data_IF_018452233954
#
_entry.id   IF_018452233954
#
_cell.length_a   1.000
_cell.length_b   1.000
_cell.length_c   1.000
_cell.angle_alpha   90.00
_cell.angle_beta   90.00
_cell.angle_gamma   90.00
#
_symmetry.space_group_name_H-M   'P 1'
#
loop_
_entity.id
_entity.type
_entity.pdbx_description
1 polymer ?
#
# COMPACT_ATOMS: atom_id res chain seq x y z
N UNK A 1 -22.24 -21.13 -80.69
CA UNK A 1 -21.81 -22.79 -80.40
C UNK A 1 -21.80 -22.60 -78.66
N UNK A 2 -22.92 -23.79 -78.47
CA UNK A 2 -22.56 -24.42 -77.47
C UNK A 2 -23.11 -23.77 -75.60
N UNK A 3 -24.36 -23.64 -75.36
CA UNK A 3 -24.71 -24.88 -74.97
C UNK A 3 -24.55 -24.79 -73.16
N UNK A 4 -24.78 -25.28 -71.88
CA UNK A 4 -26.78 -25.57 -71.99
C UNK A 4 -26.62 -25.68 -69.86
N UNK A 5 -27.15 -24.21 -69.69
CA UNK A 5 -27.66 -24.13 -68.22
C UNK A 5 -28.94 -25.02 -68.32
N UNK A 6 -28.62 -26.00 -67.76
CA UNK A 6 -29.83 -26.41 -66.65
C UNK A 6 -29.60 -27.40 -65.06
N UNK A 7 -30.79 -26.68 -64.45
CA UNK A 7 -31.57 -27.29 -63.43
C UNK A 7 -31.63 -28.19 -63.19
N UNK A 8 -31.91 -29.44 -61.98
CA UNK A 8 -32.79 -30.42 -61.52
C UNK A 8 -32.97 -30.22 -60.62
N UNK A 9 -34.26 -30.26 -60.40
CA UNK A 9 -35.33 -30.46 -59.17
C UNK A 9 -35.46 -31.77 -58.73
N UNK A 10 -35.22 -31.96 -57.58
CA UNK A 10 -36.12 -33.51 -57.40
C UNK A 10 -35.87 -33.15 -55.71
N UNK A 11 -37.35 -33.17 -55.31
CA UNK A 11 -38.18 -33.51 -54.15
C UNK A 11 -38.00 -34.65 -53.29
N UNK A 12 -37.87 -35.01 -52.26
CA UNK A 12 -38.16 -36.55 -51.64
C UNK A 12 -38.73 -35.66 -50.27
N UNK A 13 -39.91 -36.66 -49.40
CA UNK A 13 -40.92 -36.75 -48.60
C UNK A 13 -39.58 -37.55 -47.67
N UNK A 14 -40.51 -37.64 -46.07
CA UNK A 14 -39.56 -37.95 -45.29
C UNK A 14 -39.97 -39.48 -44.77
N UNK A 15 -38.88 -40.26 -44.77
CA UNK A 15 -38.80 -41.86 -44.50
C UNK A 15 -38.36 -41.81 -43.11
N UNK A 16 -39.42 -42.27 -41.71
CA UNK A 16 -38.67 -42.71 -40.60
C UNK A 16 -37.99 -44.30 -40.71
N UNK A 17 -36.90 -44.11 -39.89
CA UNK A 17 -36.33 -45.04 -39.36
C UNK A 17 -35.04 -44.66 -38.47
N UNK A 18 -35.75 -45.07 -36.95
CA UNK A 18 -34.77 -45.75 -35.99
C UNK A 18 -33.06 -45.84 -36.09
N UNK A 19 -32.33 -45.07 -35.14
CA UNK A 19 -31.04 -46.40 -34.72
C UNK A 19 -30.00 -45.64 -34.94
N UNK A 20 -29.80 -44.31 -34.33
CA UNK A 20 -28.04 -44.16 -33.66
C UNK A 20 -28.28 -42.83 -32.65
N UNK A 21 -27.64 -43.43 -31.69
CA UNK A 21 -27.71 -42.58 -30.51
C UNK A 21 -27.09 -41.11 -30.75
N UNK A 22 -27.63 -39.84 -30.17
CA UNK A 22 -26.78 -38.86 -29.93
C UNK A 22 -25.43 -38.52 -29.68
N UNK A 23 -24.64 -37.95 -29.74
CA UNK A 23 -23.20 -37.54 -29.11
C UNK A 23 -23.40 -36.94 -28.04
N UNK A 24 -22.84 -37.56 -26.99
CA UNK A 24 -22.97 -37.00 -25.81
C UNK A 24 -22.44 -36.17 -25.18
N UNK A 25 -23.24 -35.28 -24.61
CA UNK A 25 -22.78 -33.80 -23.81
C UNK A 25 -21.84 -34.35 -22.91
N UNK A 26 -20.41 -33.39 -23.17
CA UNK A 26 -19.73 -33.35 -21.63
C UNK A 26 -20.00 -32.64 -21.07
N UNK A 27 -20.27 -32.62 -19.51
CA UNK A 27 -20.58 -31.07 -18.75
C UNK A 27 -19.33 -30.63 -18.58
N UNK A 28 -19.09 -29.36 -17.90
CA UNK A 28 -18.02 -28.73 -17.80
C UNK A 28 -17.80 -29.11 -16.45
N UNK A 29 -16.52 -28.95 -15.85
CA UNK A 29 -15.95 -29.82 -14.40
C UNK A 29 -16.26 -28.58 -13.48
N UNK A 30 -17.04 -27.77 -14.22
CA UNK A 30 -16.71 -26.51 -13.18
C UNK A 30 -18.77 -26.06 -13.18
N UNK A 31 -19.43 -26.74 -12.11
CA UNK A 31 -20.80 -26.14 -11.64
C UNK A 31 -21.75 -26.99 -11.15
N UNK A 32 -22.08 -27.00 -9.89
CA UNK A 32 -23.22 -27.13 -9.29
C UNK A 32 -23.86 -28.90 -9.23
N UNK A 33 -23.45 -29.63 -8.48
CA UNK A 33 -24.03 -31.08 -7.94
C UNK A 33 -25.53 -30.60 -7.37
N UNK A 34 -26.23 -30.16 -8.15
CA UNK A 34 -28.05 -30.55 -7.23
C UNK A 34 -28.44 -31.49 -8.06
N UNK A 35 -28.62 -33.19 -7.25
CA UNK A 35 -29.39 -34.52 -7.28
C UNK A 35 -30.20 -34.32 -5.99
N UNK A 36 -31.79 -34.53 -5.69
CA UNK A 36 -32.06 -35.02 -4.89
C UNK A 36 -31.90 -36.48 -4.78
N UNK A 37 -32.24 -37.28 -3.84
CA UNK A 37 -32.38 -38.25 -2.90
C UNK A 37 -33.15 -38.42 -1.65
N UNK A 38 -34.30 -38.76 -1.98
CA UNK A 38 -34.99 -38.83 -0.72
C UNK A 38 -34.39 -40.70 0.11
N UNK A 39 -33.97 -39.90 1.37
CA UNK A 39 -34.43 -41.29 2.21
C UNK A 39 -34.65 -40.65 3.59
N UNK A 40 -35.22 -40.94 4.77
CA UNK A 40 -35.69 -40.45 6.09
C UNK A 40 -34.71 -39.94 6.97
N UNK A 41 -35.18 -39.08 8.08
CA UNK A 41 -34.94 -38.94 9.01
C UNK A 41 -33.70 -39.79 10.26
N UNK A 42 -33.02 -38.50 10.96
CA UNK A 42 -33.11 -38.91 12.12
C UNK A 42 -31.78 -37.38 12.53
N UNK A 43 -32.43 -35.92 13.66
CA UNK A 43 -31.86 -35.30 14.81
C UNK A 43 -30.44 -35.20 14.53
N UNK A 44 -30.10 -33.58 14.42
CA UNK A 44 -29.58 -32.82 14.86
C UNK A 44 -29.37 -31.82 14.67
N UNK A 45 -29.71 -30.69 14.89
CA UNK A 45 -29.50 -29.09 14.91
C UNK A 45 -27.83 -28.68 15.80
N UNK A 46 -27.10 -28.59 15.28
CA UNK A 46 -25.86 -27.45 15.96
C UNK A 46 -25.20 -26.68 14.65
N UNK A 47 -25.65 -25.17 14.65
CA UNK A 47 -24.79 -23.98 14.44
C UNK A 47 -25.23 -22.82 14.70
N UNK A 48 -24.47 -22.43 15.70
CA UNK A 48 -24.68 -21.30 15.73
C UNK A 48 -23.36 -20.10 15.07
N UNK A 49 -24.44 -19.18 14.92
CA UNK A 49 -24.05 -17.98 13.58
C UNK A 49 -23.97 -17.43 14.44
N UNK A 50 -22.88 -15.90 14.70
CA UNK A 50 -21.98 -15.07 15.74
C UNK A 50 -22.94 -14.05 15.12
N UNK A 51 -23.91 -13.79 16.09
CA UNK A 51 -24.56 -12.34 16.51
C UNK A 51 -24.02 -11.37 16.72
N UNK A 52 -24.13 -10.55 16.15
CA UNK A 52 -23.74 -8.92 16.16
C UNK A 52 -24.23 -8.35 18.31
N UNK A 53 -22.85 -7.72 18.30
CA UNK A 53 -22.90 -7.17 19.51
C UNK A 53 -24.02 -5.44 20.14
N UNK A 54 -25.08 -6.17 20.63
CA UNK A 54 -26.05 -5.25 20.97
C UNK A 54 -25.78 -4.95 22.32
N UNK A 55 -25.27 -3.64 22.63
CA UNK A 55 -25.31 -3.38 23.99
C UNK A 55 -26.34 -2.71 24.71
N UNK A 56 -27.14 -3.34 24.89
CA UNK A 56 -28.36 -3.38 25.70
C UNK A 56 -29.86 -3.28 25.94
N UNK A 57 -29.31 -4.95 26.72
CA UNK A 57 -30.56 -5.47 27.64
C UNK A 57 -30.38 -6.13 29.21
N UNK A 58 -31.38 -5.62 30.18
CA UNK A 58 -30.91 -6.76 31.51
C UNK A 58 -31.78 -7.94 31.71
N UNK A 59 -30.85 -8.09 31.97
CA UNK A 59 -30.33 -10.22 32.27
C UNK A 59 -31.64 -10.48 33.47
N UNK A 60 -32.45 -12.08 33.14
CA UNK A 60 -33.41 -12.15 33.73
C UNK A 60 -32.76 -14.12 33.79
N UNK A 61 -32.78 -14.15 35.34
CA UNK A 61 -31.67 -15.20 36.29
C UNK A 61 -32.55 -16.91 35.47
N UNK A 62 -31.75 -17.83 35.35
CA UNK A 62 -31.95 -18.90 34.92
C UNK A 62 -31.76 -20.18 35.75
N UNK A 63 -32.90 -21.11 35.73
CA UNK A 63 -33.15 -22.44 36.64
C UNK A 63 -32.03 -23.26 36.75
N UNK A 64 -31.64 -23.69 38.38
CA UNK A 64 -30.90 -24.55 38.46
C UNK A 64 -31.63 -26.23 38.00
N UNK A 65 -29.96 -26.91 37.82
CA UNK A 65 -30.03 -28.65 38.05
C UNK A 65 -29.00 -28.96 38.61
N UNK A 66 -28.97 -30.01 38.87
CA UNK A 66 -28.48 -30.81 40.33
C UNK A 66 -27.02 -31.48 40.22
N UNK A 67 -26.88 -31.27 41.80
CA UNK A 67 -25.39 -31.95 42.40
C UNK A 67 -24.39 -32.96 41.62
N UNK A 68 -23.10 -32.57 41.94
CA UNK A 68 -22.36 -33.86 42.25
C UNK A 68 -20.98 -33.66 43.41
N UNK A 69 -21.27 -34.82 44.12
CA UNK A 69 -20.32 -34.40 45.31
C UNK A 69 -19.02 -34.34 45.30
N UNK A 70 -17.93 -33.77 46.06
CA UNK A 70 -16.95 -33.51 46.61
C UNK A 70 -16.22 -32.14 46.42
N UNK A 71 -15.68 -31.94 48.11
CA UNK A 71 -14.98 -30.85 48.72
C UNK A 71 -16.12 -29.29 48.71
N UNK A 72 -15.71 -29.59 50.18
CA UNK A 72 -16.59 -28.07 50.36
C UNK A 72 -15.84 -26.93 50.70
N UNK A 73 -16.06 -26.05 49.65
CA UNK A 73 -16.16 -25.18 49.76
C UNK A 73 -15.80 -24.40 51.46
N UNK A 74 -15.32 -23.74 51.73
CA UNK A 74 -15.16 -22.80 53.30
C UNK A 74 -17.00 -21.96 52.79
N UNK A 75 -17.15 -22.26 53.83
CA UNK A 75 -18.53 -21.41 54.12
C UNK A 75 -18.50 -20.07 53.70
N UNK A 76 -19.83 -19.79 52.81
CA UNK A 76 -19.71 -18.27 52.71
C UNK A 76 -20.56 -17.82 53.65
N UNK A 77 -19.50 -16.84 54.02
CA UNK A 77 -19.80 -15.63 55.37
C UNK A 77 -20.86 -14.82 54.18
N UNK A 78 -22.08 -15.11 54.79
CA UNK A 78 -22.89 -14.11 54.42
C UNK A 78 -22.71 -12.86 54.71
N UNK A 79 -22.19 -12.19 53.69
CA UNK A 79 -22.00 -10.34 54.04
C UNK A 79 -23.35 -10.02 54.19
N UNK A 80 -23.55 -9.97 55.66
CA UNK A 80 -24.91 -9.10 55.91
C UNK A 80 -24.02 -7.90 55.64
N UNK A 81 -24.48 -7.00 54.69
CA UNK A 81 -24.28 -5.51 54.78
C UNK A 81 -25.17 -4.75 55.18
N UNK A 82 -24.61 -4.79 56.82
CA UNK A 82 -25.20 -4.13 58.00
C UNK A 82 -24.26 -2.40 57.28
N UNK A 83 -24.71 -1.80 57.05
CA UNK A 83 -24.41 -0.28 56.85
C UNK A 83 -24.37 -0.20 58.33
N UNK A 84 -22.86 -0.54 58.70
CA UNK A 84 -22.26 0.21 59.49
C UNK A 84 -21.78 1.54 58.65
N UNK A 85 -22.37 2.57 59.90
CA UNK A 85 -21.98 4.01 59.41
C UNK A 85 -20.63 4.05 59.30
N UNK A 86 -20.10 4.56 57.73
CA UNK A 86 -18.53 5.07 57.51
C UNK A 86 -18.26 5.94 58.60
N UNK A 87 -17.63 5.48 59.04
CA UNK A 87 -16.85 6.40 60.37
C UNK A 87 -16.02 7.45 59.62
N UNK A 88 -15.90 8.49 59.88
CA UNK A 88 -15.57 9.43 59.36
C UNK A 88 -13.49 9.30 59.37
N UNK A 89 -12.98 7.91 60.04
CA UNK A 89 -11.86 7.94 59.84
C UNK A 89 -11.61 6.10 59.06
N UNK A 90 -12.57 5.74 58.20
CA UNK A 90 -12.60 4.62 57.83
C UNK A 90 -11.94 3.07 58.65
N UNK A 91 -11.59 2.72 57.93
CA UNK A 91 -10.91 1.43 58.42
C UNK A 91 -9.36 1.56 58.57
N UNK A 92 -8.91 1.57 60.07
CA UNK A 92 -7.63 2.26 60.11
C UNK A 92 -7.05 1.27 60.22
N UNK A 93 -7.44 -0.22 60.63
CA UNK A 93 -6.76 -2.02 60.05
C UNK A 93 -6.18 -1.77 58.93
N UNK A 94 -7.15 -1.82 58.04
CA UNK A 94 -7.06 -1.93 56.40
C UNK A 94 -6.33 -0.67 56.33
N UNK A 95 -6.02 0.31 56.61
CA UNK A 95 -4.97 1.76 56.43
C UNK A 95 -3.19 1.12 56.47
N UNK A 96 -3.83 0.64 58.26
CA UNK A 96 -2.17 0.03 58.51
C UNK A 96 -1.30 -1.37 58.06
N UNK A 97 -2.44 -1.54 57.45
CA UNK A 97 -1.92 -3.39 56.89
C UNK A 97 -1.33 -3.21 55.42
N UNK A 98 -2.26 -2.18 54.58
CA UNK A 98 -1.94 -0.89 53.22
C UNK A 98 -0.35 -0.28 53.36
N UNK A 99 -0.15 0.63 54.50
CA UNK A 99 1.01 0.89 54.64
C UNK A 99 2.21 0.34 55.06
N UNK A 100 1.94 -0.82 55.80
CA UNK A 100 3.01 -2.46 55.83
C UNK A 100 3.53 -2.97 54.32
N UNK A 101 2.28 -3.24 53.65
CA UNK A 101 2.64 -3.84 52.52
C UNK A 101 3.27 -2.61 51.18
N UNK A 102 2.92 -1.32 51.31
CA UNK A 102 3.80 -0.30 50.74
C UNK A 102 5.34 0.08 51.10
N UNK A 103 5.36 -0.22 51.76
CA UNK A 103 6.91 -0.34 53.04
C UNK A 103 7.45 -1.46 51.98
N UNK A 104 6.96 -2.62 52.48
CA UNK A 104 7.32 -3.87 51.96
C UNK A 104 7.72 -3.74 50.82
N UNK A 105 6.44 -2.88 49.73
CA UNK A 105 7.26 -3.12 48.35
C UNK A 105 8.32 -2.21 48.10
N UNK A 106 8.05 -1.22 48.38
CA UNK A 106 8.90 0.02 48.00
C UNK A 106 10.78 -0.45 48.70
N UNK A 107 10.59 -1.29 50.09
CA UNK A 107 11.88 -2.01 49.97
C UNK A 107 12.30 -2.92 49.08
N UNK A 108 11.70 -3.02 48.43
CA UNK A 108 11.93 -4.58 47.55
C UNK A 108 12.09 -3.70 46.01
N UNK A 109 11.75 -3.12 45.73
CA UNK A 109 11.48 -1.88 44.66
C UNK A 109 11.08 -0.66 44.26
N UNK A 110 12.13 0.87 44.98
CA UNK A 110 12.02 1.85 44.41
C UNK A 110 10.89 2.57 43.77
N UNK A 111 10.92 1.73 42.98
CA UNK A 111 11.03 2.54 41.44
C UNK A 111 9.06 1.31 41.26
N UNK A 112 8.25 1.10 42.16
CA UNK A 112 7.36 0.11 41.91
C UNK A 112 5.95 1.21 42.14
N UNK A 113 6.32 2.18 42.30
CA UNK A 113 5.30 3.25 42.33
C UNK A 113 5.28 4.75 41.14
N UNK A 114 6.55 4.31 40.45
CA UNK A 114 7.25 5.56 39.65
C UNK A 114 5.83 5.08 37.93
N UNK A 115 5.72 5.71 38.03
CA UNK A 115 4.37 5.01 36.84
C UNK A 115 4.45 5.85 35.49
N UNK A 116 5.14 7.46 36.27
CA UNK A 116 5.48 7.92 34.99
C UNK A 116 6.43 8.20 34.45
N UNK A 117 7.79 6.90 35.58
CA UNK A 117 9.05 6.87 34.11
C UNK A 117 8.53 5.66 33.25
N UNK A 118 7.63 4.85 33.88
CA UNK A 118 7.49 3.42 32.93
C UNK A 118 6.55 4.71 31.83
N UNK A 119 5.89 5.52 31.69
CA UNK A 119 4.80 5.78 30.99
C UNK A 119 5.89 6.44 29.88
N UNK A 120 6.72 7.09 30.17
CA UNK A 120 7.77 8.07 29.63
C UNK A 120 8.61 7.25 28.52
N UNK A 121 9.08 5.97 29.16
CA UNK A 121 9.43 5.13 28.30
C UNK A 121 8.90 4.64 27.68
N UNK A 122 7.63 3.93 27.60
CA UNK A 122 6.94 3.84 26.58
C UNK A 122 6.61 4.89 25.63
N UNK A 123 6.36 5.81 25.60
CA UNK A 123 5.78 7.00 24.68
C UNK A 123 7.29 7.13 23.74
N UNK A 124 8.34 7.38 24.56
CA UNK A 124 9.53 7.81 23.82
C UNK A 124 9.93 6.56 23.33
N UNK A 125 10.13 5.76 23.52
CA UNK A 125 10.05 4.23 22.65
C UNK A 125 9.09 4.28 21.27
N UNK A 126 8.09 4.62 21.49
CA UNK A 126 7.10 4.26 20.38
C UNK A 126 6.87 6.07 19.73
N UNK A 127 7.45 7.05 20.10
CA UNK A 127 8.08 7.87 19.37
C UNK A 127 9.10 7.90 18.60
N UNK A 128 10.08 7.42 18.99
CA UNK A 128 11.69 6.54 18.26
C UNK A 128 11.18 5.45 17.08
N UNK A 129 10.56 4.36 17.47
CA UNK A 129 10.24 3.81 16.85
C UNK A 129 9.25 4.22 15.17
N UNK A 130 8.13 5.11 16.11
CA UNK A 130 7.66 6.18 14.78
C UNK A 130 8.28 6.92 13.78
N UNK A 131 9.49 7.75 14.37
CA UNK A 131 10.60 8.44 13.71
C UNK A 131 11.64 7.51 13.08
N UNK A 132 11.85 6.57 13.49
CA UNK A 132 12.85 5.90 12.61
C UNK A 132 11.86 4.91 11.46
N UNK A 133 10.66 4.92 11.49
CA UNK A 133 9.77 4.16 10.21
C UNK A 133 9.47 5.25 9.21
N UNK A 134 9.69 6.72 9.86
CA UNK A 134 9.21 7.59 8.66
C UNK A 134 10.49 8.41 8.05
N UNK A 135 11.78 7.74 8.56
CA UNK A 135 12.86 7.79 8.19
C UNK A 135 13.49 6.80 7.04
N UNK A 136 13.07 5.39 7.41
CA UNK A 136 12.49 4.23 6.62
C UNK A 136 11.88 4.43 5.58
N UNK A 137 10.82 4.77 5.56
CA UNK A 137 9.88 5.25 4.66
C UNK A 137 9.98 6.07 3.56
N UNK A 138 10.97 7.47 3.95
CA UNK A 138 12.10 8.11 3.14
C UNK A 138 12.63 8.15 2.17
N UNK A 139 13.57 6.76 2.82
CA UNK A 139 14.83 5.63 2.00
C UNK A 139 14.09 4.47 1.13
N UNK A 140 12.83 4.12 1.48
CA UNK A 140 12.38 3.05 0.66
C UNK A 140 12.17 3.28 -0.38
N UNK A 141 12.50 2.45 -1.59
CA UNK A 141 11.51 2.42 -3.13
C UNK A 141 10.33 1.89 -2.47
N UNK A 142 9.35 2.39 -3.83
CA UNK A 142 7.87 2.40 -4.22
C UNK A 142 7.73 0.67 -3.96
N UNK A 143 6.68 0.04 -3.19
CA UNK A 143 6.34 -0.74 -2.23
C UNK A 143 6.50 -2.22 -3.33
N UNK A 144 5.80 -1.65 -4.91
CA UNK A 144 5.83 -2.98 -5.85
C UNK A 144 6.91 -2.77 -6.25
N UNK A 145 8.03 -1.87 -6.76
CA UNK A 145 8.83 -1.21 -7.74
C UNK A 145 9.71 -2.71 -8.29
N UNK A 146 10.12 -3.24 -7.00
CA UNK A 146 10.95 -4.32 -7.30
C UNK A 146 10.74 -5.88 -7.40
N UNK A 147 9.45 -6.09 -7.46
CA UNK A 147 8.47 -6.75 -7.79
C UNK A 147 8.23 -6.73 -9.34
N UNK A 148 7.90 -5.47 -10.06
CA UNK A 148 8.03 -5.26 -10.83
C UNK A 148 8.62 -5.57 -11.86
N UNK A 149 9.70 -5.06 -11.64
CA UNK A 149 11.66 -5.56 -12.05
C UNK A 149 11.99 -6.53 -11.91
N UNK A 150 11.59 -7.44 -10.99
CA UNK A 150 11.78 -8.89 -11.07
C UNK A 150 11.06 -9.61 -12.00
N UNK A 151 9.79 -9.34 -11.79
CA UNK A 151 8.66 -9.99 -13.05
C UNK A 151 9.08 -9.47 -14.35
N UNK A 152 9.75 -8.36 -14.36
CA UNK A 152 10.00 -8.62 -16.26
C UNK A 152 11.67 -9.10 -16.20
N UNK A 153 12.12 -9.38 -15.20
CA UNK A 153 13.55 -9.76 -15.54
C UNK A 153 13.07 -11.74 -15.71
N UNK A 154 12.19 -12.17 -14.98
CA UNK A 154 11.59 -13.19 -15.33
C UNK A 154 10.62 -13.79 -16.51
N UNK A 155 10.06 -12.74 -16.88
CA UNK A 155 9.88 -12.79 -18.46
C UNK A 155 10.76 -12.71 -19.81
N UNK A 156 11.72 -11.78 -19.36
CA UNK A 156 12.83 -12.04 -20.24
C UNK A 156 13.04 -13.36 -20.27
N UNK A 157 13.77 -14.07 -18.96
CA UNK A 157 14.38 -15.20 -18.86
C UNK A 157 13.42 -16.25 -19.60
N UNK A 158 12.04 -15.89 -19.64
CA UNK A 158 11.03 -17.11 -20.13
C UNK A 158 11.20 -17.20 -21.18
N UNK A 159 11.31 -15.36 -22.21
CA UNK A 159 11.23 -15.48 -23.46
C UNK A 159 12.49 -15.97 -24.35
N UNK A 160 13.54 -16.00 -23.34
CA UNK A 160 14.73 -16.58 -23.87
C UNK A 160 14.47 -18.44 -24.14
N UNK A 161 14.05 -18.62 -22.77
CA UNK A 161 13.69 -19.90 -23.02
C UNK A 161 13.06 -20.61 -24.24
N UNK A 162 11.83 -19.96 -24.17
CA UNK A 162 10.95 -20.15 -25.52
C UNK A 162 11.41 -20.23 -27.04
N UNK A 163 12.51 -18.82 -27.10
CA UNK A 163 13.02 -19.17 -28.06
C UNK A 163 14.05 -20.10 -28.43
N UNK A 164 14.55 -20.66 -27.48
CA UNK A 164 15.52 -21.67 -27.29
C UNK A 164 15.03 -23.23 -28.11
N UNK A 165 13.44 -23.33 -27.07
CA UNK A 165 12.59 -24.38 -27.43
C UNK A 165 12.33 -24.14 -28.90
N UNK A 166 11.65 -22.97 -29.10
CA UNK A 166 11.11 -23.01 -30.45
C UNK A 166 12.83 -23.34 -31.37
N UNK A 167 13.80 -22.78 -31.40
CA UNK A 167 14.84 -23.05 -32.14
C UNK A 167 14.93 -24.58 -32.29
N UNK A 168 14.91 -25.71 -30.83
CA UNK A 168 14.84 -26.74 -31.16
C UNK A 168 13.90 -27.56 -32.21
N UNK A 169 12.83 -27.03 -31.83
CA UNK A 169 11.98 -27.70 -32.35
C UNK A 169 11.62 -27.38 -33.82
N UNK A 170 12.08 -26.11 -34.34
CA UNK A 170 12.57 -26.15 -35.81
C UNK A 170 13.50 -26.95 -36.22
N UNK A 171 14.61 -27.38 -35.45
CA UNK A 171 15.36 -28.14 -35.98
C UNK A 171 15.12 -29.36 -36.09
N UNK A 172 14.09 -30.01 -35.01
CA UNK A 172 13.48 -31.59 -34.95
C UNK A 172 12.63 -31.15 -36.37
N UNK A 173 12.17 -30.41 -36.86
CA UNK A 173 10.90 -30.09 -37.39
C UNK A 173 11.91 -30.46 -39.18
N UNK A 174 13.15 -29.94 -39.31
CA UNK A 174 13.86 -29.99 -40.15
C UNK A 174 14.55 -31.37 -40.32
N UNK A 175 14.40 -32.35 -39.24
CA UNK A 175 14.51 -34.11 -38.99
C UNK A 175 15.78 -34.09 -39.85
N UNK A 176 15.78 -34.96 -41.03
CA UNK A 176 16.92 -35.60 -41.92
C UNK A 176 17.18 -34.84 -42.30
N UNK A 177 16.27 -33.56 -43.08
CA UNK A 177 16.81 -32.78 -44.21
C UNK A 177 18.34 -32.38 -44.53
N UNK A 178 18.76 -32.40 -42.99
CA UNK A 178 20.40 -31.62 -42.80
C UNK A 178 21.58 -33.03 -42.09
N UNK A 179 20.50 -34.00 -41.66
CA UNK A 179 21.55 -35.35 -41.10
C UNK A 179 22.58 -35.69 -41.72
N UNK A 180 22.85 -34.73 -43.10
CA UNK A 180 24.31 -35.23 -43.80
C UNK A 180 25.28 -34.29 -43.88
N UNK A 181 24.72 -33.10 -43.16
CA UNK A 181 25.38 -31.42 -42.50
C UNK A 181 25.77 -31.74 -41.20
N UNK A 182 27.06 -31.46 -40.86
CA UNK A 182 27.72 -31.10 -39.76
C UNK A 182 26.82 -29.96 -38.92
N UNK A 183 26.72 -30.12 -37.44
CA UNK A 183 26.27 -29.17 -37.00
C UNK A 183 27.00 -28.36 -35.63
N UNK A 184 26.83 -26.91 -36.63
CA UNK A 184 28.13 -26.44 -35.86
C UNK A 184 27.29 -25.41 -34.39
N UNK A 185 27.75 -25.48 -33.09
CA UNK A 185 27.55 -24.42 -32.78
C UNK A 185 28.01 -23.63 -31.92
N UNK A 186 27.90 -22.63 -31.96
CA UNK A 186 29.07 -20.93 -31.83
C UNK A 186 29.12 -21.24 -30.00
N UNK A 187 30.36 -21.05 -29.78
CA UNK A 187 30.47 -21.10 -28.28
C UNK A 187 29.52 -20.18 -27.52
N UNK A 188 29.31 -18.96 -27.85
CA UNK A 188 28.14 -18.10 -27.07
C UNK A 188 27.03 -18.50 -27.14
N UNK A 189 26.35 -19.86 -28.24
CA UNK A 189 25.27 -20.27 -27.89
C UNK A 189 25.36 -21.56 -26.85
N UNK A 190 26.44 -22.10 -26.58
CA UNK A 190 26.68 -23.65 -25.79
C UNK A 190 26.96 -22.61 -24.09
N UNK A 191 27.54 -20.98 -24.12
CA UNK A 191 27.63 -20.38 -22.87
C UNK A 191 26.38 -20.07 -22.27
N UNK A 192 25.48 -19.41 -23.59
CA UNK A 192 23.68 -19.14 -23.12
C UNK A 192 22.85 -20.46 -22.62
N UNK A 193 23.27 -21.33 -23.55
CA UNK A 193 22.28 -22.43 -22.78
C UNK A 193 22.76 -23.05 -21.62
N UNK A 194 24.03 -22.89 -21.38
CA UNK A 194 24.49 -23.49 -19.81
C UNK A 194 23.84 -22.12 -19.02
N UNK A 195 24.00 -21.10 -18.92
CA UNK A 195 23.42 -19.90 -18.24
C UNK A 195 22.12 -20.20 -17.90
N UNK A 196 21.38 -20.68 -19.16
CA UNK A 196 19.71 -20.73 -18.85
C UNK A 196 19.73 -22.27 -18.20
N UNK A 197 20.22 -23.30 -18.25
CA UNK A 197 20.19 -24.27 -17.65
C UNK A 197 20.79 -24.19 -16.07
N UNK A 198 21.55 -23.62 -15.70
CA UNK A 198 22.29 -23.10 -14.75
C UNK A 198 21.22 -22.31 -13.33
N UNK A 199 20.63 -21.49 -14.53
CA UNK A 199 19.77 -20.74 -13.72
C UNK A 199 18.46 -21.41 -13.96
N UNK A 200 17.91 -22.24 -14.66
CA UNK A 200 16.63 -22.87 -14.24
C UNK A 200 16.56 -23.96 -13.43
N UNK A 201 17.61 -24.30 -13.12
CA UNK A 201 18.38 -25.64 -11.65
C UNK A 201 18.13 -24.30 -10.39
N UNK A 202 18.70 -23.38 -10.48
CA UNK A 202 19.19 -22.64 -9.16
C UNK A 202 17.58 -21.91 -8.72
N UNK A 203 16.35 -21.76 -10.00
CA UNK A 203 15.32 -21.43 -9.76
C UNK A 203 14.15 -22.64 -9.20
N UNK A 204 14.34 -23.90 -9.49
CA UNK A 204 13.91 -24.88 -9.01
C UNK A 204 14.47 -25.36 -7.23
N UNK A 205 15.64 -25.28 -7.30
CA UNK A 205 15.73 -25.37 -5.77
C UNK A 205 15.05 -24.53 -5.15
N UNK A 206 15.18 -23.12 -5.38
CA UNK A 206 14.99 -22.26 -4.58
C UNK A 206 12.64 -22.28 -4.51
N UNK A 207 12.17 -22.88 -5.52
CA UNK A 207 10.92 -23.26 -5.32
C UNK A 207 10.51 -23.98 -5.09
N UNK A 208 11.27 -25.31 -4.83
CA UNK A 208 11.59 -26.94 -3.68
C UNK A 208 11.85 -25.91 -2.46
N UNK A 209 12.17 -25.23 -2.01
CA UNK A 209 12.39 -24.83 -0.67
C UNK A 209 11.39 -24.29 -0.34
N UNK A 210 10.76 -23.01 -1.54
CA UNK A 210 9.58 -21.86 -1.24
C UNK A 210 8.38 -22.79 -0.76
N UNK A 211 8.47 -24.36 -1.38
CA UNK A 211 7.06 -24.93 -1.36
C UNK A 211 7.42 -25.96 -0.44
N UNK A 212 8.61 -26.16 0.44
CA UNK A 212 8.34 -27.03 1.70
C UNK A 212 8.34 -25.79 2.58
N UNK A 213 8.43 -24.69 2.51
CA UNK A 213 7.99 -23.88 3.62
C UNK A 213 6.87 -23.66 3.51
N UNK A 214 6.00 -23.40 2.55
CA UNK A 214 4.70 -23.08 2.26
C UNK A 214 3.97 -24.38 2.81
N UNK A 215 4.12 -25.55 2.60
CA UNK A 215 3.54 -26.65 2.88
C UNK A 215 3.65 -27.04 4.57
N UNK A 216 4.63 -26.31 5.26
CA UNK A 216 5.15 -26.74 6.71
C UNK A 216 4.18 -25.40 7.31
N UNK A 217 3.60 -24.12 6.91
CA UNK A 217 3.42 -23.29 7.50
C UNK A 217 2.30 -22.53 6.64
N UNK A 218 0.91 -23.48 6.96
CA UNK A 218 -0.47 -23.08 6.71
C UNK A 218 -0.69 -21.90 7.23
N UNK A 219 -2.02 -21.59 7.52
CA UNK A 219 -2.42 -20.49 8.52
C UNK A 219 -2.70 -20.64 9.97
N UNK A 220 -2.06 -21.48 10.65
CA UNK A 220 -1.55 -22.08 12.11
C UNK A 220 -0.29 -21.56 11.94
N UNK A 221 0.66 -21.37 10.55
CA UNK A 221 1.88 -20.84 11.43
C UNK A 221 1.95 -19.59 10.93
N UNK A 222 0.98 -18.49 9.88
CA UNK A 222 0.66 -17.37 10.16
C UNK A 222 0.15 -16.75 11.45
N UNK A 223 -0.51 -17.47 12.24
CA UNK A 223 -0.95 -17.16 13.80
C UNK A 223 0.12 -17.16 14.62
N UNK A 224 0.87 -18.18 14.70
CA UNK A 224 1.99 -18.70 15.60
C UNK A 224 3.15 -17.29 15.36
N UNK A 225 3.46 -17.28 14.02
CA UNK A 225 4.78 -15.97 13.83
C UNK A 225 4.23 -14.49 14.00
N UNK A 226 2.48 -14.38 14.04
CA UNK A 226 2.62 -13.22 14.50
C UNK A 226 2.41 -12.75 16.40
N UNK A 227 2.06 -14.12 17.09
CA UNK A 227 2.30 -14.55 18.14
C UNK A 227 3.70 -14.15 19.04
N UNK A 228 4.49 -14.89 18.07
CA UNK A 228 6.21 -14.92 18.31
C UNK A 228 6.77 -13.41 18.03
N UNK A 229 5.88 -12.54 16.65
CA UNK A 229 6.62 -11.03 16.96
C UNK A 229 5.74 -10.34 17.76
N UNK A 230 4.15 -10.65 18.05
CA UNK A 230 3.98 -10.13 19.27
C UNK A 230 5.04 -9.95 20.40
N UNK A 231 5.45 -11.61 20.85
CA UNK A 231 5.85 -11.51 21.77
C UNK A 231 7.19 -11.42 22.07
N UNK A 232 7.91 -11.41 20.83
CA UNK A 232 9.19 -10.73 20.63
C UNK A 232 9.41 -8.79 20.96
N UNK A 233 8.34 -8.40 20.65
CA UNK A 233 8.27 -7.15 20.34
C UNK A 233 7.40 -6.99 22.26
N UNK A 234 6.69 -7.53 22.98
CA UNK A 234 6.62 -7.35 24.38
C UNK A 234 8.10 -7.33 25.16
N UNK A 235 8.32 -8.78 24.95
CA UNK A 235 9.90 -8.90 25.38
C UNK A 235 10.63 -7.34 25.28
N UNK A 236 11.36 -6.76 24.20
CA UNK A 236 11.71 -5.89 23.82
C UNK A 236 11.27 -4.59 24.20
N UNK A 237 9.71 -4.40 24.85
CA UNK A 237 9.45 -3.09 25.75
C UNK A 237 9.48 -3.86 27.03
N UNK A 238 9.34 -4.96 27.71
CA UNK A 238 9.90 -5.36 29.04
C UNK A 238 11.41 -5.17 29.74
N UNK A 239 12.41 -5.42 28.66
CA UNK A 239 13.82 -5.01 29.16
C UNK A 239 14.09 -3.68 28.70
N UNK A 240 13.58 -3.06 27.72
CA UNK A 240 13.93 -1.93 27.47
C UNK A 240 13.40 -0.88 28.75
N UNK A 241 12.48 -1.00 29.54
CA UNK A 241 11.48 -0.50 30.75
C UNK A 241 12.36 -1.11 32.34
N UNK A 242 12.95 -2.26 31.94
CA UNK A 242 13.70 -2.80 33.01
C UNK A 242 14.95 -1.66 33.26
N UNK A 243 15.78 -1.39 31.72
CA UNK A 243 17.24 -0.89 31.73
C UNK A 243 16.90 0.94 31.68
N UNK A 244 15.71 1.49 31.65
CA UNK A 244 15.21 2.67 32.18
C UNK A 244 14.65 2.81 33.93
N UNK A 245 14.69 1.73 34.48
CA UNK A 245 14.73 1.71 35.87
C UNK A 245 15.40 1.37 37.17
N UNK A 246 16.97 0.99 35.66
CA UNK A 246 18.16 1.05 36.90
C UNK A 246 18.09 2.63 37.03
N UNK A 247 18.76 2.78 38.45
CA UNK A 247 18.88 4.58 38.91
C UNK A 247 20.34 4.81 38.64
N UNK A 248 20.79 4.88 37.20
CA UNK A 248 22.36 5.30 37.43
C UNK A 248 22.56 5.90 36.40
N UNK A 249 21.52 6.40 35.31
CA UNK A 249 21.47 7.38 34.12
C UNK A 249 20.40 7.88 34.12
N UNK A 250 19.73 8.41 35.18
CA UNK A 250 18.95 9.72 34.81
C UNK A 250 20.01 11.05 34.05
N UNK A 251 20.14 10.61 32.96
CA UNK A 251 19.98 12.04 31.90
C UNK A 251 18.94 12.80 32.03
N UNK A 252 19.20 14.13 32.23
CA UNK A 252 17.92 15.15 32.65
C UNK A 252 17.38 14.79 31.26
N UNK A 253 15.63 14.90 30.87
CA UNK A 253 15.22 14.31 29.98
C UNK A 253 14.99 16.45 29.83
N UNK A 254 15.80 16.71 28.89
CA UNK A 254 14.89 17.68 28.26
C UNK A 254 13.85 17.87 27.07
N UNK A 255 12.99 18.50 28.09
CA UNK A 255 11.88 19.02 28.22
C UNK A 255 11.28 18.58 26.39
N UNK A 256 10.51 17.48 26.10
CA UNK A 256 10.03 17.03 25.10
C UNK A 256 9.31 18.66 24.64
N UNK A 257 9.47 19.05 23.29
CA UNK A 257 9.26 19.84 22.78
C UNK A 257 7.60 20.10 23.22
N UNK A 258 7.13 20.91 24.20
CA UNK A 258 5.51 21.18 24.17
C UNK A 258 5.48 21.60 22.89
N UNK A 259 4.28 21.00 22.72
CA UNK A 259 3.44 21.29 21.22
C UNK A 259 3.27 23.15 21.75
N UNK A 260 3.26 23.85 21.27
CA UNK A 260 2.93 25.05 20.88
C UNK A 260 1.69 25.48 21.32
N UNK A 261 1.05 25.80 22.20
CA UNK A 261 -0.33 25.88 23.08
C UNK A 261 -1.11 26.44 21.12
N UNK A 262 -2.32 25.96 21.30
CA UNK A 262 -3.31 26.54 20.18
C UNK A 262 -3.05 28.23 19.67
N UNK A 263 -2.99 28.97 20.78
CA UNK A 263 -2.54 30.13 21.04
C UNK A 263 -1.47 30.78 20.20
N UNK A 264 -0.32 30.14 21.09
CA UNK A 264 0.87 30.42 20.57
C UNK A 264 1.18 30.44 18.85
N UNK A 265 0.50 29.07 17.94
CA UNK A 265 0.45 28.66 16.84
C UNK A 265 0.00 29.73 16.43
N UNK A 266 -1.55 30.20 17.10
CA UNK A 266 -2.67 31.38 16.08
C UNK A 266 -1.76 32.40 15.99
N UNK A 267 -0.98 33.02 17.08
CA UNK A 267 0.04 34.91 17.09
C UNK A 267 1.15 34.24 15.95
N UNK A 268 1.59 33.05 15.86
CA UNK A 268 2.78 33.20 14.93
C UNK A 268 2.41 33.25 13.22
N UNK A 269 1.15 32.76 13.56
CA UNK A 269 0.57 32.50 11.94
C UNK A 269 -0.06 33.65 11.84
N UNK A 270 -0.68 34.90 13.01
CA UNK A 270 -0.85 35.79 12.40
C UNK A 270 -0.40 37.00 12.24
N UNK A 271 0.73 36.87 13.21
CA UNK A 271 2.47 37.63 12.93
C UNK A 271 3.21 37.17 11.63
N UNK A 272 2.75 36.53 10.87
CA UNK A 272 2.89 35.68 9.29
C UNK A 272 2.02 35.90 8.22
N UNK A 273 0.96 37.11 8.50
CA UNK A 273 -0.25 37.16 7.49
C UNK A 273 -1.38 36.49 7.37
N UNK A 274 -1.31 35.38 8.24
CA UNK A 274 -2.54 34.95 8.48
C UNK A 274 -3.57 35.46 9.45
N UNK A 275 -4.85 35.50 9.25
CA UNK A 275 -6.11 36.42 9.40
C UNK A 275 -6.72 35.13 10.60
N UNK A 276 -6.23 34.60 11.86
CA UNK A 276 -7.07 33.55 12.51
C UNK A 276 -7.52 34.47 13.93
N UNK A 277 -8.73 34.31 13.56
CA UNK A 277 -9.51 35.07 14.29
C UNK A 277 -9.65 34.11 16.18
N UNK A 278 -8.81 35.03 17.54
CA UNK A 278 -8.81 34.57 19.11
C UNK A 278 -10.26 35.17 19.75
N UNK A 279 -11.13 34.28 20.21
CA UNK A 279 -12.07 34.91 21.12
C UNK A 279 -11.17 35.42 22.70
N UNK A 280 -11.79 35.91 23.31
CA UNK A 280 -11.49 36.86 24.85
C UNK A 280 -10.97 35.68 25.35
N UNK A 281 -11.86 34.64 25.79
CA UNK A 281 -11.29 33.10 26.53
C UNK A 281 -9.52 32.83 25.74
N UNK A 282 -8.74 33.21 24.82
CA UNK A 282 -7.92 32.75 24.12
C UNK A 282 -8.16 31.51 23.21
N UNK A 283 -9.10 30.70 22.74
CA UNK A 283 -9.36 30.16 22.16
C UNK A 283 -10.12 30.39 20.63
N UNK A 284 -9.05 29.66 19.37
CA UNK A 284 -9.36 29.87 17.92
C UNK A 284 -10.66 29.87 18.05
N UNK A 285 -11.46 30.92 17.16
CA UNK A 285 -13.20 30.67 17.04
C UNK A 285 -12.85 29.70 15.61
N UNK A 286 -12.04 29.33 14.96
CA UNK A 286 -12.11 28.52 14.17
C UNK A 286 -10.85 27.38 13.79
N UNK A 287 -10.61 26.60 14.23
CA UNK A 287 -9.21 25.86 14.40
C UNK A 287 -9.02 25.40 12.63
N UNK A 288 -10.07 25.70 11.43
CA UNK A 288 -9.05 25.46 10.08
C UNK A 288 -8.54 26.23 9.37
N UNK A 289 -8.68 27.58 10.62
CA UNK A 289 -7.70 28.57 10.01
C UNK A 289 -6.15 28.55 10.47
N UNK A 290 -6.22 27.61 11.52
CA UNK A 290 -4.28 27.52 12.12
C UNK A 290 -4.07 26.05 10.60
N UNK A 291 -5.08 25.58 10.40
CA UNK A 291 -4.09 24.77 8.87
C UNK A 291 -3.45 25.68 7.77
N UNK A 292 -2.27 25.06 7.69
CA UNK A 292 -1.28 25.84 6.51
C UNK A 292 -2.10 26.11 4.92
N UNK A 293 -2.61 26.76 4.63
CA UNK A 293 -3.27 27.28 3.16
C UNK A 293 -2.75 26.89 1.93
N UNK A 294 -1.97 25.73 2.10
CA UNK A 294 -1.32 24.76 1.46
C UNK A 294 -2.36 23.53 0.66
N UNK A 295 -3.72 23.26 0.69
CA UNK A 295 -4.30 22.55 0.24
C UNK A 295 -5.40 22.57 -0.82
N UNK A 296 -5.37 22.87 -1.96
CA UNK A 296 -5.92 23.10 -2.87
C UNK A 296 -7.47 23.30 -2.82
N UNK A 297 -8.06 24.64 -1.93
CA UNK A 297 -9.15 25.26 -2.53
C UNK A 297 -9.09 26.27 -3.33
N UNK A 298 -9.48 25.54 -4.87
CA UNK A 298 -10.08 26.53 -5.74
C UNK A 298 -10.99 27.20 -4.99
N UNK A 299 -11.46 28.66 -5.37
CA UNK A 299 -12.86 29.58 -5.01
C UNK A 299 -13.69 28.96 -5.88
N UNK A 300 -14.61 28.25 -5.42
CA UNK A 300 -16.00 28.37 -7.22
C UNK A 300 -16.97 29.95 -6.64
N UNK A 301 -16.81 30.20 -8.05
CA UNK A 301 -17.78 31.29 -8.21
C UNK A 301 -19.10 30.82 -7.83
N UNK A 302 -19.88 32.05 -6.95
CA UNK A 302 -21.20 32.39 -6.48
C UNK A 302 -22.09 32.15 -7.62
N UNK A 303 -23.13 30.99 -7.68
CA UNK A 303 -24.20 31.27 -8.74
C UNK A 303 -25.51 31.96 -7.57
N UNK A 304 -26.52 32.81 -8.63
CA UNK A 304 -27.27 33.66 -7.97
C UNK A 304 -28.55 32.78 -7.76
N UNK A 305 -29.44 33.42 -6.49
CA UNK A 305 -30.73 32.51 -5.92
C UNK A 305 -31.82 32.46 -6.95
N UNK A 306 -32.65 31.36 -6.90
CA UNK A 306 -34.15 31.11 -7.03
C UNK A 306 -34.35 30.03 -6.35
N UNK A 307 -35.57 30.01 -5.31
CA UNK A 307 -36.11 29.10 -4.83
C UNK A 307 -37.48 29.02 -6.12
N UNK A 308 -38.12 27.75 -5.30
CA UNK A 308 -38.34 26.36 -5.23
C UNK A 308 -38.95 25.38 -5.71
N UNK A 309 -39.01 24.54 -5.00
CA UNK A 309 -39.23 22.45 -5.68
C UNK A 309 -40.72 22.74 -5.59
N UNK A 310 -41.05 22.22 -7.23
CA UNK A 310 -42.36 22.18 -7.26
C UNK A 310 -41.90 20.60 -7.77
N UNK A 311 -43.26 19.41 -7.20
CA UNK A 311 -43.16 17.78 -7.41
C UNK A 311 -43.52 17.97 -8.59
N UNK A 312 -43.21 17.21 -9.67
CA UNK A 312 -43.66 16.48 -11.05
C UNK A 312 -43.39 15.10 -11.24
N UNK A 313 -44.38 14.48 -10.85
CA UNK A 313 -44.75 12.78 -11.55
C UNK A 313 -43.58 12.37 -12.49
N UNK A 314 -43.14 10.86 -12.55
CA UNK A 314 -42.24 10.20 -13.23
C UNK A 314 -43.28 9.41 -13.99
N UNK A 315 -43.24 9.74 -15.54
CA UNK A 315 -43.58 8.68 -15.94
C UNK A 315 -43.25 7.72 -16.93
N UNK A 316 -43.85 6.49 -16.60
CA UNK A 316 -43.64 4.91 -16.83
C UNK A 316 -44.00 4.47 -18.49
N UNK A 317 -42.33 3.93 -18.71
CA UNK A 317 -42.68 3.21 -19.95
C UNK A 317 -42.00 3.56 -21.61
N UNK A 318 -41.09 2.38 -21.15
CA UNK A 318 -40.85 2.52 -22.89
C UNK A 318 -39.97 0.98 -22.83
N UNK A 319 -40.50 -0.08 -23.07
CA UNK A 319 -39.57 -1.30 -23.26
C UNK A 319 -38.75 -0.58 -24.64
N UNK A 320 -37.36 -1.17 -24.61
CA UNK A 320 -36.36 -0.99 -25.83
C UNK A 320 -35.58 -2.27 -25.74
N UNK A 321 -36.06 -2.75 -27.40
CA UNK A 321 -35.02 -4.09 -27.34
C UNK A 321 -34.19 -4.58 -27.07
N UNK A 322 -33.78 -5.79 -26.00
CA UNK A 322 -32.02 -5.97 -25.70
C UNK A 322 -31.53 -6.51 -27.30
N UNK A 323 -30.98 -5.38 -27.95
CA UNK A 323 -29.83 -5.26 -28.93
C UNK A 323 -28.78 -4.94 -28.28
N UNK A 324 -27.96 -5.75 -28.18
CA UNK A 324 -26.00 -6.12 -27.71
C UNK A 324 -25.84 -4.85 -26.97
N UNK A 325 -25.65 -5.28 -25.79
CA UNK A 325 -25.42 -4.06 -24.71
C UNK A 325 -23.37 -4.13 -24.75
N UNK A 326 -22.95 -4.96 -25.50
CA UNK A 326 -21.81 -5.22 -25.93
C UNK A 326 -20.86 -4.26 -26.42
N UNK A 327 -21.07 -3.70 -27.66
CA UNK A 327 -20.77 -2.76 -28.41
C UNK A 327 -21.03 -1.55 -27.76
N UNK A 328 -22.01 -1.00 -27.53
CA UNK A 328 -22.11 0.01 -27.09
C UNK A 328 -21.03 0.66 -25.77
N UNK A 329 -21.00 -0.76 -24.48
CA UNK A 329 -19.55 -0.36 -23.67
C UNK A 329 -18.41 -0.28 -24.68
N UNK A 330 -18.13 -1.16 -25.30
CA UNK A 330 -16.92 -1.01 -26.09
C UNK A 330 -17.07 1.05 -26.84
N UNK A 331 -17.44 1.43 -27.42
CA UNK A 331 -17.50 2.41 -27.94
C UNK A 331 -17.30 3.31 -26.84
N UNK A 332 -17.90 2.96 -25.83
CA UNK A 332 -17.68 4.07 -24.25
C UNK A 332 -16.39 3.79 -23.86
N UNK A 333 -15.62 2.83 -24.18
CA UNK A 333 -14.17 2.45 -23.46
C UNK A 333 -13.38 3.03 -24.54
N UNK A 334 -13.51 3.08 -25.84
CA UNK A 334 -13.08 3.70 -26.64
C UNK A 334 -13.20 5.40 -27.10
N UNK A 335 -13.94 5.71 -26.59
CA UNK A 335 -13.83 7.16 -26.56
C UNK A 335 -13.41 7.95 -25.41
N UNK A 336 -13.08 6.64 -23.83
CA UNK A 336 -12.68 7.08 -23.00
C UNK A 336 -10.85 6.66 -23.30
N UNK A 337 -10.69 5.78 -23.79
CA UNK A 337 -9.46 5.94 -24.16
C UNK A 337 -8.63 6.93 -25.35
N UNK A 338 -9.37 7.28 -26.45
CA UNK A 338 -9.08 8.49 -26.74
C UNK A 338 -9.13 9.86 -26.52
N UNK A 339 -9.93 10.01 -25.58
CA UNK A 339 -9.83 10.98 -24.61
C UNK A 339 -7.98 11.20 -23.86
N UNK A 340 -7.97 10.32 -23.19
CA UNK A 340 -7.16 10.10 -22.36
C UNK A 340 -5.54 10.16 -22.95
N UNK A 341 -5.78 9.42 -24.42
CA UNK A 341 -4.43 9.71 -25.42
C UNK A 341 -4.61 11.13 -25.71
N UNK A 342 -5.56 11.67 -26.27
CA UNK A 342 -5.31 13.24 -26.72
C UNK A 342 -4.91 14.12 -25.29
N UNK A 343 -5.54 13.53 -24.23
CA UNK A 343 -4.51 14.54 -23.34
C UNK A 343 -2.98 14.23 -23.23
N UNK A 344 -2.94 12.87 -22.79
CA UNK A 344 -1.46 12.72 -23.23
C UNK A 344 -0.51 13.26 -24.17
N UNK A 345 -0.88 12.93 -25.49
CA UNK A 345 -0.34 13.82 -26.59
C UNK A 345 -0.09 15.11 -26.28
N UNK A 346 -1.24 16.16 -25.86
CA UNK A 346 -1.21 17.14 -25.22
C UNK A 346 0.12 17.39 -24.31
N UNK A 347 -0.05 16.17 -23.55
CA UNK A 347 0.93 16.95 -22.61
C UNK A 347 2.28 16.35 -22.85
N UNK A 348 2.59 15.12 -23.88
CA UNK A 348 4.06 15.52 -24.54
C UNK A 348 4.42 15.90 -25.06
N UNK A 349 3.49 16.67 -26.21
CA UNK A 349 3.79 17.70 -27.23
C UNK A 349 4.11 19.18 -26.19
N UNK A 350 3.31 19.30 -25.20
CA UNK A 350 4.03 20.54 -24.82
C UNK A 350 4.78 20.56 -23.96
N UNK A 351 5.42 19.28 -23.62
CA UNK A 351 6.77 19.11 -23.20
C UNK A 351 7.47 18.71 -23.70
N UNK A 352 7.69 18.72 -25.14
CA UNK A 352 8.47 18.95 -26.25
C UNK A 352 8.84 19.90 -26.35
N UNK A 353 7.63 20.77 -26.55
CA UNK A 353 7.71 22.52 -27.36
C UNK A 353 8.63 23.19 -25.80
N UNK A 354 8.35 23.13 -24.67
CA UNK A 354 9.22 23.70 -23.74
C UNK A 354 10.75 23.50 -23.58
N UNK A 355 10.87 22.12 -23.86
CA UNK A 355 12.27 21.29 -23.85
C UNK A 355 13.04 21.83 -25.24
N UNK A 356 12.31 22.34 -26.49
CA UNK A 356 12.89 23.39 -27.13
C UNK A 356 12.95 24.61 -26.86
N UNK A 357 12.14 25.14 -26.19
CA UNK A 357 12.52 26.45 -25.72
C UNK A 357 13.55 26.74 -24.57
N UNK A 358 13.45 25.59 -23.68
CA UNK A 358 14.82 25.58 -22.93
C UNK A 358 16.48 25.66 -24.20
N UNK A 359 16.25 24.82 -24.85
CA UNK A 359 17.29 24.29 -25.37
C UNK A 359 17.73 25.58 -26.27
N UNK A 360 16.73 25.84 -27.08
CA UNK A 360 16.74 27.83 -27.59
C UNK A 360 17.32 28.35 -26.51
N UNK A 361 16.78 28.71 -25.62
CA UNK A 361 17.46 29.75 -23.97
C UNK A 361 18.87 29.12 -24.03
N UNK A 362 19.24 28.22 -23.49
CA UNK A 362 20.20 27.74 -23.30
C UNK A 362 21.47 27.91 -24.04
N UNK A 363 21.19 27.82 -25.22
CA UNK A 363 21.87 28.01 -26.55
C UNK A 363 22.24 29.92 -27.09
N UNK A 364 20.68 30.49 -26.44
CA UNK A 364 20.96 31.80 -26.70
C UNK A 364 21.78 32.08 -25.55
N UNK A 365 21.90 31.69 -24.31
CA UNK A 365 22.83 32.22 -23.23
C UNK A 365 24.17 31.78 -23.37
N UNK A 366 24.82 30.85 -24.17
CA UNK A 366 26.06 30.05 -24.22
C UNK A 366 26.37 31.16 -25.68
N UNK A 367 25.68 31.53 -26.80
CA UNK A 367 25.80 32.31 -27.43
C UNK A 367 26.34 33.80 -27.06
N UNK A 368 25.50 34.52 -25.97
CA UNK A 368 25.61 35.59 -25.21
C UNK A 368 27.00 35.73 -24.53
N UNK A 369 27.30 34.55 -23.68
CA UNK A 369 28.56 34.45 -22.95
C UNK A 369 29.74 34.26 -24.00
N UNK A 370 30.11 35.54 -23.39
CA UNK A 370 31.98 35.50 -23.88
C UNK A 370 32.85 34.59 -23.29
N UNK A 371 33.59 33.99 -24.52
CA UNK A 371 34.40 32.77 -23.99
C UNK A 371 35.22 33.06 -23.23
N UNK A 372 35.83 32.34 -22.75
CA UNK A 372 37.62 32.88 -22.15
C UNK A 372 38.86 33.13 -23.00
N UNK A 373 38.31 32.62 -24.31
CA UNK A 373 39.11 33.00 -25.10
C UNK A 373 38.99 33.79 -25.93
N UNK A 374 38.24 34.37 -25.85
CA UNK A 374 37.87 35.94 -26.21
C UNK A 374 38.02 37.02 -25.14
N UNK A 375 38.02 36.59 -24.02
CA UNK A 375 38.90 37.45 -22.75
C UNK A 375 39.97 37.46 -22.69
N UNK A 376 40.42 36.00 -23.32
CA UNK A 376 42.16 36.17 -23.20
C UNK A 376 42.51 37.23 -24.15
N UNK A 377 42.06 36.85 -25.58
CA UNK A 377 42.61 37.81 -26.53
C UNK A 377 42.19 39.44 -26.50
N UNK A 378 41.17 39.70 -26.32
CA UNK A 378 40.99 40.97 -25.46
C UNK A 378 41.66 41.96 -24.64
N UNK A 379 42.41 40.76 -23.70
CA UNK A 379 43.60 41.49 -22.85
C UNK A 379 44.84 41.52 -23.21
N UNK A 380 44.99 40.64 -24.62
CA UNK A 380 46.26 40.27 -24.93
C UNK A 380 46.37 41.39 -25.92
N UNK A 381 45.09 42.18 -26.65
CA UNK A 381 45.40 43.13 -27.60
C UNK A 381 45.56 44.27 -26.83
N UNK A 382 44.57 44.30 -25.74
CA UNK A 382 45.01 45.66 -24.44
C UNK A 382 46.54 45.68 -24.19
N UNK A 383 47.21 44.45 -23.68
CA UNK A 383 48.90 44.82 -23.15
C UNK A 383 49.72 45.18 -24.85
N UNK A 384 48.98 44.75 -25.74
CA UNK A 384 50.10 44.81 -27.00
C UNK A 384 49.61 46.55 -27.35
N UNK A 385 48.27 47.09 -27.37
CA UNK A 385 48.22 48.84 -27.44
C UNK A 385 48.74 49.16 -26.25
N UNK A 386 49.03 48.73 -24.82
CA UNK A 386 49.85 49.35 -23.90
C UNK A 386 51.43 49.66 -23.90
N UNK A 387 51.94 48.37 -24.84
CA UNK A 387 53.24 48.49 -24.88
C UNK A 387 53.90 49.28 -26.14
N UNK A 388 52.98 49.72 -26.97
CA UNK A 388 52.82 50.10 -28.25
C UNK A 388 52.53 51.80 -27.83
N UNK A 389 51.55 51.93 -27.02
CA UNK A 389 51.55 53.35 -26.11
C UNK A 389 52.80 53.55 -25.49
N UNK A 390 53.24 52.88 -24.78
CA UNK A 390 54.70 53.20 -23.76
C UNK A 390 56.19 53.05 -24.89
N UNK A 391 56.03 52.45 -25.71
CA UNK A 391 57.10 52.52 -26.85
C UNK A 391 56.90 53.91 -26.94
N UNK A 392 55.85 54.38 -27.91
CA UNK A 392 55.70 55.43 -28.36
C UNK A 392 55.74 56.80 -27.74
N UNK A 393 55.82 56.65 -26.52
CA UNK A 393 55.97 57.73 -25.07
C UNK A 393 57.31 57.79 -25.35
N UNK A 394 58.17 56.98 -24.84
CA UNK A 394 59.38 56.82 -24.84
C UNK A 394 60.13 57.21 -25.83
N UNK A 395 59.52 57.00 -27.18
CA UNK A 395 59.86 57.63 -28.56
C UNK A 395 59.97 59.10 -28.89
N UNK A 396 58.67 59.64 -28.34
CA UNK A 396 58.15 60.90 -27.94
C UNK A 396 59.27 62.08 -27.02
N UNK A 397 59.94 61.32 -25.95
CA UNK A 397 60.84 62.00 -24.86
C UNK A 397 61.96 61.91 -25.01
N UNK A 398 62.46 61.15 -26.21
CA UNK A 398 63.71 61.17 -26.92
C UNK A 398 64.00 62.30 -28.22
N UNK A 399 63.41 62.75 -28.44
CA UNK A 399 63.21 63.60 -29.39
C UNK A 399 63.26 64.89 -28.64
#
# INVERSE_FOLDING_TARGET
MTTLKYGLNIQKKPVSNSGRPAPGKRKPVFGDDASDNEETAEDANAAEEVGVFDADRPARPASKLSNVAGDKPPSKLSSRKDKLPVSQYGDLSSCLTHQKHAAEATSVDPSIYDYDAAYDALHTKSAAKKAAEREDAQLRKPKYMDHLLAAAEVRKRDQLRAKDKLLQKEREAEGDEFADKEKFVTSAYKEQQEEVRRLEEEEKKREEEQAAKKKKLGMQGFYRSMMELEGRKHKELEEAAAQTVNPGDAAPIDSAPQEKSEVELAKEMNAKGGNIVINDEGQVADKRQLLSAGLNVVPKPKSASTAPSAASARPSGSQQAYQSASGSKQAMRERQTRLLEAQLEQATKRAADEEQEERRRVEHAAKSRKTESDISGAKERYLQRKREAAAAAAAKGAS
#
